data_IF_660345285464
#
_entry.id   IF_660345285464
#
_cell.length_a   1.000
_cell.length_b   1.000
_cell.length_c   1.000
_cell.angle_alpha   90.00
_cell.angle_beta   90.00
_cell.angle_gamma   90.00
#
_symmetry.space_group_name_H-M   'P 1'
#
loop_
_entity.id
_entity.type
_entity.pdbx_description
1 polymer ?
#
# COMPACT_ATOMS: atom_id res chain seq x y z
N UNK A 1 -0.15 3.10 -8.58
CA UNK A 1 -1.29 3.77 -9.36
C UNK A 1 -0.68 2.65 -10.63
N UNK A 2 -0.11 2.21 -11.57
CA UNK A 2 -0.04 1.21 -12.45
C UNK A 2 -0.58 -0.40 -11.89
N UNK A 3 -0.32 -0.57 -10.85
CA UNK A 3 -0.87 -1.96 -10.46
C UNK A 3 -2.61 -1.69 -10.35
N UNK A 4 -3.28 -0.24 -9.58
CA UNK A 4 -4.66 0.04 -9.48
C UNK A 4 -5.05 0.10 -11.01
N UNK A 5 -4.11 0.47 -11.96
CA UNK A 5 -4.75 1.17 -13.48
C UNK A 5 -5.00 -0.85 -14.00
N UNK A 6 -4.40 -1.65 -13.74
CA UNK A 6 -4.33 -2.92 -14.13
C UNK A 6 -5.76 -3.76 -13.39
N UNK A 7 -6.40 -2.95 -12.23
CA UNK A 7 -7.16 -3.67 -11.69
C UNK A 7 -8.65 -3.49 -12.08
N UNK A 8 -9.28 -4.46 -12.72
CA UNK A 8 -10.52 -4.49 -13.49
C UNK A 8 -11.51 -4.41 -12.34
N UNK A 9 -11.26 -3.90 -11.21
CA UNK A 9 -12.43 -3.78 -10.24
C UNK A 9 -12.94 -2.16 -10.01
N UNK A 10 -14.31 -2.04 -10.25
CA UNK A 10 -14.25 -0.66 -10.01
C UNK A 10 -14.40 0.33 -8.92
N UNK A 11 -15.03 -0.77 -7.97
CA UNK A 11 -15.08 -1.05 -6.59
C UNK A 11 -13.84 -0.47 -5.57
N UNK A 12 -12.54 -1.26 -6.31
CA UNK A 12 -11.39 -1.27 -5.45
C UNK A 12 -11.03 0.63 -5.64
N UNK A 13 -10.86 0.97 -4.14
CA UNK A 13 -10.23 2.47 -3.65
C UNK A 13 -8.50 2.32 -2.88
N UNK A 14 -7.81 3.08 -3.40
CA UNK A 14 -6.62 3.17 -2.41
C UNK A 14 -6.33 4.01 -1.77
N UNK A 15 -6.31 4.24 -0.49
CA UNK A 15 -5.67 5.31 0.42
C UNK A 15 -4.59 5.19 0.36
N UNK A 16 -3.82 6.37 0.15
CA UNK A 16 -2.29 7.51 0.01
C UNK A 16 -2.13 8.07 1.24
N UNK A 17 -1.99 6.90 2.46
CA UNK A 17 -1.44 8.28 3.96
C UNK A 17 0.17 8.06 3.65
N UNK A 18 0.18 9.15 3.92
CA UNK A 18 1.38 10.41 4.48
C UNK A 18 1.55 11.37 3.57
N UNK A 19 2.85 12.03 3.91
CA UNK A 19 3.01 13.56 3.12
C UNK A 19 3.60 12.92 2.46
N UNK A 20 3.51 12.57 1.19
CA UNK A 20 3.74 12.60 0.00
C UNK A 20 3.31 13.91 -1.22
N UNK A 21 3.77 14.08 -1.84
CA UNK A 21 3.98 15.13 -3.24
C UNK A 21 2.17 14.85 -3.57
N UNK A 22 1.44 15.28 -3.03
CA UNK A 22 -0.57 14.79 -3.69
C UNK A 22 -0.19 15.51 -5.27
N UNK A 23 0.15 16.93 -5.33
CA UNK A 23 0.08 17.15 -6.62
C UNK A 23 0.93 16.12 -7.62
N UNK A 24 1.62 16.18 -7.03
CA UNK A 24 2.70 14.86 -8.49
C UNK A 24 1.93 13.28 -8.43
N UNK A 25 1.63 12.96 -7.70
CA UNK A 25 0.55 12.04 -7.50
C UNK A 25 -0.88 11.93 -7.60
N UNK A 26 -1.39 12.69 -7.62
CA UNK A 26 -2.75 13.11 -8.35
C UNK A 26 -2.95 13.38 -9.84
N UNK A 27 -1.48 14.31 -10.44
CA UNK A 27 -1.63 13.97 -11.63
C UNK A 27 -1.24 12.75 -12.82
N UNK A 28 -0.33 11.92 -11.67
CA UNK A 28 -0.15 10.06 -12.11
C UNK A 28 -0.96 9.67 -12.07
N UNK A 29 -2.33 10.14 -11.19
CA UNK A 29 -3.35 9.09 -10.49
C UNK A 29 -3.98 9.67 -12.09
N UNK A 30 -4.41 10.76 -12.60
CA UNK A 30 -5.35 11.43 -13.81
C UNK A 30 -4.69 11.04 -15.31
N UNK A 31 -2.77 10.74 -15.46
CA UNK A 31 -2.97 10.10 -16.65
C UNK A 31 -2.87 8.35 -16.71
N UNK A 32 -3.00 7.80 -15.63
CA UNK A 32 -3.34 6.43 -14.97
C UNK A 32 -4.95 6.11 -15.15
N UNK A 33 -5.79 7.29 -15.25
CA UNK A 33 -7.48 7.31 -15.49
C UNK A 33 -8.07 6.34 -13.83
N UNK A 34 -7.45 6.42 -12.47
CA UNK A 34 -7.71 5.71 -11.98
C UNK A 34 -7.90 6.79 -10.35
N UNK A 35 -7.81 8.23 -10.86
CA UNK A 35 -7.92 9.53 -9.58
C UNK A 35 -9.21 9.23 -8.50
N UNK A 36 -10.02 8.89 -9.13
CA UNK A 36 -11.58 9.07 -8.93
C UNK A 36 -11.40 7.67 -7.59
N UNK A 37 -10.26 6.83 -7.80
CA UNK A 37 -9.98 5.51 -6.89
C UNK A 37 -9.16 5.92 -5.95
N UNK A 38 -8.52 7.02 -5.55
CA UNK A 38 -7.88 7.16 -4.87
C UNK A 38 -7.81 8.41 -3.89
N UNK A 39 -8.03 7.55 -2.41
CA UNK A 39 -8.05 8.83 -1.22
C UNK A 39 -6.59 9.29 -0.81
N UNK A 40 -6.05 10.35 -0.89
CA UNK A 40 -5.67 10.70 -0.29
C UNK A 40 -5.25 11.59 1.51
N UNK A 41 -4.79 10.80 2.49
CA UNK A 41 -4.31 10.40 3.48
C UNK A 41 -3.02 11.66 4.23
N UNK A 42 -3.57 13.02 4.61
CA UNK A 42 -2.76 13.25 5.50
C UNK A 42 -1.50 12.46 6.28
N UNK A 43 -0.87 13.18 6.75
CA UNK A 43 0.04 11.91 8.09
C UNK A 43 -1.05 12.12 9.21
N UNK A 44 -0.85 11.18 9.54
CA UNK A 44 -2.15 11.35 10.97
C UNK A 44 -0.90 10.22 11.87
N UNK A 45 -1.34 10.40 12.59
CA UNK A 45 -1.37 9.38 14.23
C UNK A 45 -1.98 8.09 13.82
N UNK A 46 -3.27 8.01 13.39
CA UNK A 46 -4.49 7.04 13.61
C UNK A 46 -4.72 6.28 12.60
N UNK A 47 -3.12 5.53 12.14
CA UNK A 47 -2.73 4.29 11.04
C UNK A 47 -3.98 3.55 10.66
N UNK A 48 -4.04 3.06 12.24
CA UNK A 48 -5.04 2.22 12.51
C UNK A 48 -6.14 2.02 12.27
N UNK A 49 -6.87 3.17 12.07
CA UNK A 49 -8.43 3.41 11.36
C UNK A 49 -8.27 2.66 9.89
N UNK A 50 -7.37 3.37 9.43
CA UNK A 50 -6.86 2.92 7.70
C UNK A 50 -6.35 1.51 7.82
N UNK A 51 -6.50 0.73 8.67
CA UNK A 51 -5.68 -0.59 8.29
C UNK A 51 -6.47 -1.19 8.86
N UNK A 52 -7.54 -1.07 9.72
CA UNK A 52 -8.83 -1.49 10.23
C UNK A 52 -10.50 -1.49 8.66
N UNK A 53 -9.68 -0.51 8.01
CA UNK A 53 -10.67 0.00 7.19
C UNK A 53 -10.52 -0.85 5.46
N UNK A 54 -9.21 -1.20 5.38
CA UNK A 54 -8.66 -2.23 4.31
C UNK A 54 -8.96 -3.39 4.56
N UNK A 55 -8.71 -4.10 3.11
CA UNK A 55 -8.47 -5.43 2.93
C UNK A 55 -7.02 -5.88 2.61
N UNK A 56 -6.48 -5.09 2.47
CA UNK A 56 -4.71 -5.47 1.71
C UNK A 56 -3.62 -4.54 1.89
N UNK A 57 -2.97 -4.63 2.57
CA UNK A 57 -1.74 -3.62 2.35
C UNK A 57 -0.73 -3.93 1.46
N UNK A 58 -0.20 -2.80 0.94
CA UNK A 58 0.99 -2.84 -0.36
C UNK A 58 2.02 -1.60 -0.29
N UNK A 59 3.23 -2.19 0.04
CA UNK A 59 4.21 -1.63 0.19
C UNK A 59 5.31 -1.93 -1.02
N UNK A 60 5.17 -1.55 -1.90
CA UNK A 60 6.19 -2.27 -3.26
C UNK A 60 7.56 -0.98 -3.53
N UNK A 61 8.25 -0.69 -2.20
CA UNK A 61 9.75 -0.07 -1.78
C UNK A 61 10.39 -0.65 -2.75
N UNK A 62 11.48 -0.02 -2.96
CA UNK A 62 13.05 -0.54 -3.67
C UNK A 62 14.22 -0.47 -2.52
N UNK A 63 13.69 -0.19 -1.33
CA UNK A 63 14.43 -0.17 -0.38
C UNK A 63 13.41 0.59 1.19
N UNK A 64 13.78 -0.64 1.53
CA UNK A 64 13.10 -0.46 3.31
C UNK A 64 13.75 -0.81 4.96
N UNK A 65 14.28 -0.44 5.54
CA UNK A 65 15.55 -0.73 5.95
C UNK A 65 14.60 -2.16 7.48
N UNK A 66 13.73 -1.65 7.38
CA UNK A 66 12.75 -2.24 8.67
C UNK A 66 11.28 -2.49 8.48
N UNK A 67 10.37 -1.24 8.03
CA UNK A 67 8.86 -1.49 7.31
C UNK A 67 8.23 -2.00 8.98
N UNK A 68 8.20 -0.82 9.62
CA UNK A 68 6.99 -0.31 10.62
C UNK A 68 6.11 -0.42 9.95
N UNK A 69 5.54 -0.04 9.57
CA UNK A 69 4.25 -0.12 8.83
C UNK A 69 3.53 -1.41 8.61
N UNK A 70 4.99 -2.29 7.70
CA UNK A 70 4.46 -3.72 7.45
C UNK A 70 4.06 -4.40 8.60
N UNK A 71 4.40 -4.34 9.66
CA UNK A 71 4.50 -5.00 10.93
C UNK A 71 3.18 -4.44 11.82
N UNK A 72 2.75 -3.37 11.31
CA UNK A 72 1.64 -2.49 11.98
C UNK A 72 0.39 -3.03 11.06
N UNK A 73 0.44 -3.15 10.03
CA UNK A 73 -0.47 -4.08 8.66
C UNK A 73 -0.66 -4.84 9.23
N UNK A 74 0.30 -5.80 9.33
CA UNK A 74 0.02 -7.59 9.59
C UNK A 74 -0.50 -7.52 10.83
N UNK A 75 -0.09 -6.85 12.11
CA UNK A 75 -1.06 -6.56 13.19
C UNK A 75 -2.49 -6.36 13.68
N UNK A 76 -2.61 -5.65 12.47
CA UNK A 76 -3.59 -5.51 12.35
C UNK A 76 -5.03 -6.60 11.57
N UNK A 77 -4.34 -7.37 11.36
CA UNK A 77 -4.68 -8.62 10.41
C UNK A 77 -4.73 -8.55 8.96
N UNK A 78 -4.24 -7.55 8.33
CA UNK A 78 -3.96 -7.41 6.70
C UNK A 78 -3.14 -8.19 6.29
N UNK A 79 -3.22 -9.14 5.40
CA UNK A 79 -2.25 -9.52 4.19
C UNK A 79 -1.75 -8.11 3.50
N UNK A 80 -0.49 -8.49 3.64
CA UNK A 80 0.88 -7.80 2.99
C UNK A 80 1.33 -8.30 1.75
N UNK A 81 1.26 -6.78 0.69
CA UNK A 81 2.06 -7.25 -0.61
C UNK A 81 3.44 -6.35 -0.26
N UNK A 82 4.35 -6.47 -0.65
CA UNK A 82 5.46 -6.31 -0.58
C UNK A 82 7.02 -6.92 -1.45
N UNK A 83 8.21 -5.90 -1.30
CA UNK A 83 9.35 -6.31 -1.57
C UNK A 83 10.41 -7.18 -1.07
N UNK A 84 10.29 -8.15 -1.36
CA UNK A 84 12.14 -8.89 -1.16
C UNK A 84 12.92 -7.94 -0.46
N UNK A 85 12.75 -6.85 -0.68
CA UNK A 85 14.72 -6.03 -0.25
C UNK A 85 13.69 -5.56 1.15
N UNK A 86 12.09 -6.06 1.30
CA UNK A 86 12.14 -4.93 2.60
C UNK A 86 12.35 -5.43 3.88
N UNK A 87 13.01 -4.77 4.64
CA UNK A 87 13.38 -5.51 6.26
C UNK A 87 12.30 -6.74 7.11
N UNK A 88 11.08 -6.10 7.05
CA UNK A 88 10.16 -7.15 7.36
C UNK A 88 9.98 -8.05 6.32
N UNK A 89 10.54 -8.26 5.16
CA UNK A 89 9.99 -9.58 4.27
C UNK A 89 9.93 -10.60 4.89
N UNK A 90 11.11 -10.99 5.88
CA UNK A 90 11.23 -12.41 6.25
C UNK A 90 10.11 -12.87 7.50
N UNK A 91 9.19 -11.93 8.29
CA UNK A 91 8.26 -11.80 8.32
C UNK A 91 6.51 -12.70 7.67
N UNK A 92 6.99 -12.63 6.25
CA UNK A 92 6.31 -12.86 4.79
C UNK A 92 6.27 -14.47 4.93
N UNK A 93 5.33 -15.24 4.84
CA UNK A 93 5.56 -16.43 3.97
C UNK A 93 4.52 -16.18 2.97
N UNK A 94 5.41 -15.95 1.40
CA UNK A 94 4.72 -15.97 0.02
C UNK A 94 3.09 -16.84 -0.41
N UNK A 95 2.07 -16.28 -0.37
CA UNK A 95 0.95 -17.20 -0.81
C UNK A 95 0.10 -17.16 0.17
N UNK A 96 0.97 -17.41 1.42
CA UNK A 96 -0.13 -17.56 2.90
C UNK A 96 -0.25 -16.52 3.63
N UNK A 97 0.63 -15.28 4.19
CA UNK A 97 0.32 -14.15 5.04
C UNK A 97 0.30 -12.86 4.03
N UNK A 98 0.90 -13.02 2.81
CA UNK A 98 1.13 -11.65 2.11
C UNK A 98 2.01 -12.25 0.82
N UNK A 99 1.96 -11.56 0.04
CA UNK A 99 2.71 -11.70 -1.45
C UNK A 99 4.63 -11.06 -1.67
N UNK A 100 5.67 -11.41 -2.11
CA UNK A 100 6.68 -11.17 -2.07
C UNK A 100 7.21 -10.64 -3.43
N UNK A 101 6.91 -9.70 -4.04
CA UNK A 101 7.53 -9.27 -5.16
C UNK A 101 8.58 -9.29 -5.26
N UNK A 102 9.79 -9.35 -6.54
CA UNK A 102 10.65 -9.99 -7.09
C UNK A 102 10.92 -7.96 -7.53
N UNK A 103 12.28 -7.23 -7.10
CA UNK A 103 12.41 -6.16 -7.64
C UNK A 103 13.40 -6.44 -8.79
#
# INVERSE_FOLDING_TARGET
MEALSLVQRPDVKLFICGSGDEKFYGQLAELKRVRDRIIFVPHSSNLWEYYAASDIFVLPTIYEPFGLVIVEAMASGLPVITSRVAGAADLITDGVNGLLLRA
#
